data_IF_905808438198
#
_entry.id   IF_905808438198
#
_cell.length_a   1.000
_cell.length_b   1.000
_cell.length_c   1.000
_cell.angle_alpha   90.00
_cell.angle_beta   90.00
_cell.angle_gamma   90.00
#
_symmetry.space_group_name_H-M   'P 1'
#
loop_
_entity.id
_entity.type
_entity.pdbx_description
1 polymer ?
#
# COMPACT_ATOMS: atom_id res chain seq x y z
N UNK A 1 -14.19 -17.42 -5.08
CA UNK A 1 -14.17 -15.99 -4.61
C UNK A 1 -14.30 -14.66 -5.43
N UNK A 2 -15.28 -14.37 -4.64
CA UNK A 2 -15.88 -12.80 -5.50
C UNK A 2 -14.73 -12.10 -6.23
N UNK A 3 -15.48 -11.47 -7.61
CA UNK A 3 -14.77 -10.53 -8.13
C UNK A 3 -14.21 -9.42 -7.80
N UNK A 4 -12.92 -8.62 -7.83
CA UNK A 4 -12.33 -7.57 -7.34
C UNK A 4 -13.07 -6.37 -7.82
N UNK A 5 -13.92 -5.74 -7.39
CA UNK A 5 -14.24 -4.00 -8.27
C UNK A 5 -13.50 -3.00 -7.61
N UNK A 6 -13.32 -2.00 -9.15
CA UNK A 6 -12.17 -1.04 -9.07
C UNK A 6 -12.57 0.30 -7.94
N UNK A 7 -11.40 0.78 -7.38
CA UNK A 7 -11.25 0.97 -6.08
C UNK A 7 -11.12 2.82 -6.18
N UNK A 8 -11.53 3.66 -5.41
CA UNK A 8 -12.40 3.49 -4.21
C UNK A 8 -13.63 3.28 -4.40
N UNK A 9 -14.36 2.80 -3.32
CA UNK A 9 -15.87 2.91 -3.60
C UNK A 9 -16.80 4.30 -3.15
N UNK A 10 -16.23 5.24 -4.26
CA UNK A 10 -17.17 6.83 -3.82
C UNK A 10 -17.35 6.75 -5.68
N UNK A 11 -18.00 8.14 -5.75
CA UNK A 11 -17.72 8.49 -6.98
C UNK A 11 -16.40 9.25 -7.82
N UNK A 12 -16.04 9.14 -8.28
CA UNK A 12 -14.84 9.54 -9.28
C UNK A 12 -13.75 8.07 -9.76
N UNK A 13 -12.18 8.90 -9.78
CA UNK A 13 -11.31 7.77 -10.81
C UNK A 13 -11.65 6.99 -9.78
N UNK A 14 -10.90 5.66 -10.61
CA UNK A 14 -10.70 4.31 -9.35
C UNK A 14 -9.74 3.60 -10.88
N UNK A 15 -9.12 2.89 -9.56
CA UNK A 15 -8.04 2.58 -9.69
C UNK A 15 -8.45 0.76 -10.03
N UNK A 16 -8.24 0.46 -11.10
CA UNK A 16 -8.44 -0.87 -11.25
C UNK A 16 -7.99 -2.22 -10.74
N UNK A 17 -8.13 -3.16 -10.90
CA UNK A 17 -7.40 -4.70 -10.33
C UNK A 17 -6.58 -4.73 -10.68
N UNK A 18 -4.92 -5.31 -10.50
CA UNK A 18 -3.95 -5.80 -10.87
C UNK A 18 -4.26 -7.81 -11.21
N UNK A 19 -4.59 -7.86 -10.52
CA UNK A 19 -5.47 -9.52 -10.61
C UNK A 19 -6.61 -9.81 -9.40
N UNK A 20 -6.70 -10.83 -9.37
CA UNK A 20 -7.73 -11.35 -8.29
C UNK A 20 -7.34 -12.11 -6.90
N UNK A 21 -6.44 -12.55 -7.80
CA UNK A 21 -5.62 -13.41 -6.28
C UNK A 21 -4.22 -14.27 -6.98
N UNK A 22 -3.44 -13.06 -6.24
CA UNK A 22 -1.68 -13.14 -6.27
C UNK A 22 -1.68 -14.67 -6.19
N UNK A 23 -1.96 -15.46 -5.86
CA UNK A 23 -1.40 -16.81 -5.23
C UNK A 23 -1.70 -17.95 -6.38
N UNK A 24 -2.58 -17.63 -7.34
CA UNK A 24 -2.81 -18.06 -8.81
C UNK A 24 -1.54 -18.18 -9.87
N UNK A 25 -0.86 -17.01 -9.74
CA UNK A 25 0.46 -16.78 -10.34
C UNK A 25 2.00 -17.00 -9.47
N UNK A 26 2.84 -16.91 -10.57
CA UNK A 26 3.79 -17.61 -9.86
C UNK A 26 4.72 -16.33 -9.36
N UNK A 27 5.10 -16.09 -8.14
CA UNK A 27 5.26 -14.85 -7.70
C UNK A 27 6.27 -14.45 -6.23
N UNK A 28 6.99 -13.76 -6.85
CA UNK A 28 8.35 -13.45 -5.42
C UNK A 28 8.69 -12.06 -5.70
N UNK A 29 8.65 -11.86 -4.06
CA UNK A 29 9.20 -10.79 -3.39
C UNK A 29 11.10 -10.86 -3.31
N UNK A 30 11.55 -9.77 -4.39
CA UNK A 30 13.23 -10.21 -4.50
C UNK A 30 13.90 -9.45 -3.47
N UNK A 31 13.25 -7.85 -3.27
CA UNK A 31 14.36 -7.19 -2.77
C UNK A 31 13.24 -5.61 -1.97
N UNK A 32 13.86 -5.80 -0.65
CA UNK A 32 12.91 -4.62 0.07
C UNK A 32 13.79 -3.12 -0.63
N UNK A 33 12.84 -2.47 -0.84
CA UNK A 33 13.34 -1.14 -1.64
C UNK A 33 13.12 0.37 -0.39
N UNK A 34 12.71 0.17 0.25
CA UNK A 34 12.73 1.03 1.22
C UNK A 34 10.76 1.18 2.03
N UNK A 35 10.77 1.93 2.64
CA UNK A 35 9.61 2.30 3.72
C UNK A 35 9.37 3.94 3.46
N UNK A 36 8.70 4.08 3.99
CA UNK A 36 7.87 5.35 3.83
C UNK A 36 6.59 5.22 4.76
N UNK A 37 5.95 6.46 5.34
CA UNK A 37 4.95 7.00 6.12
C UNK A 37 4.02 6.23 6.45
N UNK A 38 3.41 5.55 5.21
CA UNK A 38 1.85 4.77 5.33
C UNK A 38 2.49 3.10 4.56
N UNK A 39 3.45 2.83 3.92
CA UNK A 39 3.68 1.83 3.34
C UNK A 39 5.68 1.66 3.68
N UNK A 40 5.62 0.43 3.13
CA UNK A 40 6.76 -0.60 2.56
C UNK A 40 6.62 -0.87 0.91
N UNK A 41 8.08 -0.51 -0.20
CA UNK A 41 8.39 -0.91 -1.41
C UNK A 41 9.01 -1.72 -1.41
N UNK A 42 8.29 -2.72 -2.42
CA UNK A 42 9.60 -4.41 -2.64
C UNK A 42 9.46 -4.50 -4.00
N UNK A 43 10.49 -4.36 -4.77
CA UNK A 43 10.59 -5.25 -6.19
C UNK A 43 10.24 -6.74 -5.95
N UNK A 44 9.47 -7.07 -7.42
CA UNK A 44 8.99 -8.19 -7.43
C UNK A 44 8.74 -8.78 -8.40
N UNK A 45 9.08 -10.08 -8.82
CA UNK A 45 8.56 -10.84 -10.33
C UNK A 45 7.29 -11.13 -10.23
N UNK A 46 6.39 -11.09 -11.03
CA UNK A 46 5.10 -11.86 -11.30
C UNK A 46 4.99 -12.29 -12.48
N UNK A 47 5.16 -13.74 -12.70
CA UNK A 47 4.82 -14.48 -14.01
C UNK A 47 5.79 -13.87 -15.08
N UNK A 48 6.97 -14.14 -14.45
CA UNK A 48 8.31 -13.97 -15.27
C UNK A 48 8.75 -12.37 -14.98
N UNK A 49 7.75 -11.80 -15.35
CA UNK A 49 7.97 -9.88 -15.41
C UNK A 49 8.04 -8.99 -14.05
N UNK A 50 9.12 -8.32 -13.96
CA UNK A 50 9.64 -7.26 -12.84
C UNK A 50 8.65 -6.74 -12.46
N UNK A 51 8.29 -5.86 -11.50
CA UNK A 51 7.25 -5.17 -10.78
C UNK A 51 8.05 -4.35 -9.38
N UNK A 52 7.68 -3.20 -9.32
CA UNK A 52 7.64 -2.70 -7.86
C UNK A 52 6.42 -2.78 -7.24
N UNK A 53 6.35 -3.14 -6.07
CA UNK A 53 4.84 -3.26 -5.71
C UNK A 53 5.01 -2.22 -4.36
N UNK A 54 4.11 -1.12 -3.92
CA UNK A 54 3.95 -0.70 -2.68
C UNK A 54 2.68 -1.23 -2.12
N UNK A 55 3.14 -1.93 -0.48
CA UNK A 55 2.29 -2.43 0.57
C UNK A 55 1.87 -1.22 1.12
N UNK A 56 0.52 -1.14 1.25
CA UNK A 56 0.27 -0.02 2.00
C UNK A 56 -0.28 -1.14 3.86
N UNK A 57 0.28 -0.03 5.05
CA UNK A 57 0.11 -0.35 6.32
C UNK A 57 -1.47 -0.75 6.68
N UNK A 58 -1.98 -1.58 7.14
CA UNK A 58 -3.43 -1.77 7.34
C UNK A 58 -4.20 -0.54 7.74
N UNK A 59 -3.63 -0.26 8.94
CA UNK A 59 -4.37 0.91 9.26
C UNK A 59 -4.75 1.92 8.69
N UNK A 60 -3.20 2.17 7.66
CA UNK A 60 -3.68 3.46 6.75
C UNK A 60 -4.64 2.89 5.67
N UNK A 61 -4.70 2.19 5.29
CA UNK A 61 -6.08 1.72 4.29
C UNK A 61 -7.27 1.91 4.85
N UNK A 62 -7.72 1.63 5.96
CA UNK A 62 -9.12 1.76 6.61
C UNK A 62 -9.62 3.35 7.78
N UNK A 63 -8.03 3.66 8.31
CA UNK A 63 -8.37 4.57 9.08
C UNK A 63 -7.81 6.21 8.34
N UNK A 64 -8.74 7.04 8.48
CA UNK A 64 -7.89 8.22 7.62
C UNK A 64 -7.10 8.83 8.77
N UNK A 65 -5.74 8.76 8.21
CA UNK A 65 -4.63 9.18 9.33
C UNK A 65 -3.62 10.22 8.31
N UNK A 66 -2.95 11.51 8.65
CA UNK A 66 -2.23 12.60 8.19
C UNK A 66 -0.91 12.55 8.80
N UNK A 67 0.06 11.13 8.74
CA UNK A 67 1.24 11.45 9.22
C UNK A 67 2.50 11.95 7.76
N UNK A 68 2.91 13.11 8.68
CA UNK A 68 3.85 13.87 7.50
C UNK A 68 5.42 13.24 8.67
N UNK A 69 6.09 12.78 7.33
CA UNK A 69 7.54 12.75 8.00
C UNK A 69 8.37 13.64 7.30
N UNK A 70 9.51 13.96 7.74
CA UNK A 70 10.08 15.40 7.31
C UNK A 70 10.75 14.48 5.76
N UNK A 71 11.20 15.46 5.21
CA UNK A 71 11.86 15.66 4.41
C UNK A 71 13.43 15.20 4.05
N UNK A 72 13.94 15.49 5.48
CA UNK A 72 15.18 15.58 5.92
C UNK A 72 15.71 14.33 6.71
N UNK A 73 15.90 13.21 6.15
CA UNK A 73 16.46 12.17 6.80
C UNK A 73 17.06 12.33 7.66
N UNK A 74 17.76 13.48 8.19
CA UNK A 74 18.83 13.63 9.63
C UNK A 74 17.70 13.93 10.58
N UNK A 75 16.40 14.20 10.48
CA UNK A 75 15.67 14.62 11.29
C UNK A 75 14.76 13.18 11.42
N UNK A 76 14.59 12.74 12.87
CA UNK A 76 14.12 11.32 13.46
C UNK A 76 12.75 11.68 13.92
N UNK A 77 11.47 11.97 13.34
CA UNK A 77 10.07 11.95 14.51
C UNK A 77 9.54 10.95 15.07
N UNK A 78 9.85 10.47 16.26
CA UNK A 78 9.25 9.69 16.98
C UNK A 78 7.75 9.61 15.95
N UNK A 79 7.30 8.43 15.79
CA UNK A 79 6.17 8.01 15.73
C UNK A 79 4.88 8.12 16.92
N UNK A 80 3.71 8.68 17.26
CA UNK A 80 3.29 8.76 18.21
C UNK A 80 2.43 7.60 17.72
N UNK A 81 1.66 7.12 18.60
CA UNK A 81 0.89 5.92 18.33
C UNK A 81 -0.31 6.33 17.67
N UNK A 82 -0.63 5.37 16.89
CA UNK A 82 -1.42 5.23 15.80
C UNK A 82 -2.63 5.48 16.01
N UNK A 83 -3.43 6.71 16.29
CA UNK A 83 -5.01 7.38 16.62
C UNK A 83 -5.87 6.75 15.47
N UNK A 84 -7.01 5.71 15.82
CA UNK A 84 -7.57 5.59 14.83
C UNK A 84 -9.22 6.68 15.18
N UNK A 85 -9.18 6.83 14.00
CA UNK A 85 -10.61 7.88 13.99
C UNK A 85 -12.13 7.54 14.32
N UNK A 86 -12.25 7.79 15.73
CA UNK A 86 -13.96 7.32 16.45
C UNK A 86 -14.73 8.41 15.66
N UNK A 87 -15.60 7.74 16.10
CA UNK A 87 -17.15 8.23 15.57
C UNK A 87 -17.35 9.25 17.41
N UNK A 88 -17.60 10.70 17.22
CA UNK A 88 -18.06 11.27 18.51
C UNK A 88 -19.11 12.26 18.21
N UNK A 89 -19.82 12.97 19.29
CA UNK A 89 -20.93 14.03 19.24
C UNK A 89 -20.25 15.05 17.99
N UNK A 90 -19.13 15.38 17.53
CA UNK A 90 -18.60 16.46 17.05
C UNK A 90 -18.55 15.86 15.29
N UNK A 91 -17.94 14.73 15.76
CA UNK A 91 -17.62 13.72 14.71
C UNK A 91 -18.82 12.45 14.08
N UNK A 92 -19.84 12.32 13.79
CA UNK A 92 -20.68 12.01 13.76
C UNK A 92 -20.32 9.98 12.87
N UNK A 93 -20.97 8.96 12.72
CA UNK A 93 -20.32 7.96 11.97
C UNK A 93 -20.52 7.95 10.16
N UNK A 94 -21.66 8.88 9.71
CA UNK A 94 -21.02 8.87 8.47
C UNK A 94 -20.28 10.01 8.04
N UNK A 95 -19.61 11.10 8.69
CA UNK A 95 -18.62 11.70 8.24
C UNK A 95 -17.45 10.85 8.35
N UNK A 96 -17.20 10.17 9.43
CA UNK A 96 -16.01 9.06 9.56
C UNK A 96 -16.21 8.12 8.56
N UNK A 97 -17.11 7.89 8.01
CA UNK A 97 -17.27 6.41 7.03
C UNK A 97 -16.85 7.34 5.38
N UNK A 98 -17.53 8.46 5.32
CA UNK A 98 -17.04 9.34 3.90
C UNK A 98 -15.57 9.83 4.24
N UNK A 99 -15.44 10.56 5.82
CA UNK A 99 -13.45 10.28 5.16
C UNK A 99 -12.81 9.28 4.90
N UNK A 100 -12.97 7.63 5.68
CA UNK A 100 -12.42 6.60 4.82
C UNK A 100 -12.20 6.71 3.27
N UNK A 101 -13.09 6.94 2.91
CA UNK A 101 -13.52 6.29 1.71
C UNK A 101 -12.39 7.88 0.72
N UNK A 102 -12.38 8.78 1.14
CA UNK A 102 -11.57 10.10 0.74
C UNK A 102 -10.43 10.20 0.92
N UNK A 103 -10.00 9.99 2.75
CA UNK A 103 -8.85 10.82 2.95
C UNK A 103 -7.43 9.27 3.22
N UNK A 104 -8.00 7.86 3.32
CA UNK A 104 -7.12 7.05 3.42
C UNK A 104 -5.95 7.08 2.59
N UNK A 105 -4.58 7.01 2.97
CA UNK A 105 -3.82 7.18 1.70
C UNK A 105 -3.62 6.16 0.76
N UNK A 106 -4.08 4.89 0.67
CA UNK A 106 -4.61 3.77 -0.30
C UNK A 106 -5.26 4.56 -1.32
N UNK A 107 -6.37 4.65 -0.69
CA UNK A 107 -7.54 5.12 -1.53
C UNK A 107 -7.28 6.25 -2.27
N UNK A 108 -6.59 7.53 -1.67
CA UNK A 108 -6.05 9.15 -2.25
C UNK A 108 -5.03 8.17 -3.17
N UNK A 109 -3.90 7.66 -3.30
CA UNK A 109 -3.42 7.03 -4.32
C UNK A 109 -4.27 6.47 -5.61
N UNK A 110 -5.64 6.05 -5.63
CA UNK A 110 -6.04 4.91 -6.20
C UNK A 110 -7.02 5.76 -6.97
N UNK A 111 -7.39 7.24 -6.45
CA UNK A 111 -7.84 8.68 -7.19
C UNK A 111 -6.80 8.89 -8.01
N UNK A 112 -6.05 9.26 -7.82
CA UNK A 112 -4.79 10.21 -8.00
C UNK A 112 -3.99 9.20 -9.64
N UNK A 113 -3.90 7.51 -9.40
CA UNK A 113 -3.94 6.65 -10.60
C UNK A 113 -4.87 7.16 -11.48
N UNK A 114 -6.12 6.71 -10.67
CA UNK A 114 -7.28 6.30 -11.77
C UNK A 114 -7.71 8.00 -12.42
N UNK A 115 -7.15 8.93 -11.88
CA UNK A 115 -7.43 10.15 -12.59
C UNK A 115 -6.42 10.67 -13.48
N UNK A 116 -4.94 10.04 -13.58
CA UNK A 116 -3.96 10.13 -14.97
C UNK A 116 -4.41 9.13 -15.51
N UNK A 117 -4.94 7.78 -15.38
CA UNK A 117 -5.51 7.15 -16.29
C UNK A 117 -6.74 7.27 -17.11
N UNK A 118 -7.68 7.70 -16.47
CA UNK A 118 -8.71 8.69 -17.12
C UNK A 118 -8.46 9.52 -18.37
N UNK A 119 -7.46 10.59 -17.94
CA UNK A 119 -7.16 11.52 -18.65
C UNK A 119 -6.15 11.13 -19.97
N UNK A 120 -5.21 9.80 -19.98
CA UNK A 120 -4.14 9.54 -20.59
C UNK A 120 -3.46 10.49 -20.33
N UNK A 121 -3.20 11.02 -18.99
CA UNK A 121 -1.72 11.43 -18.15
C UNK A 121 -0.98 11.07 -17.31
N UNK A 122 -1.12 9.86 -17.47
CA UNK A 122 0.15 8.74 -16.86
C UNK A 122 1.59 9.03 -16.83
N UNK A 123 2.09 9.73 -18.16
CA UNK A 123 3.24 10.05 -17.91
C UNK A 123 3.92 11.55 -17.10
N UNK A 124 2.77 12.01 -16.57
CA UNK A 124 3.29 12.91 -15.67
C UNK A 124 3.38 12.08 -14.01
N UNK A 125 3.15 11.00 -13.32
CA UNK A 125 3.80 9.81 -12.30
C UNK A 125 4.24 8.83 -13.43
N UNK A 126 4.75 7.79 -12.59
CA UNK A 126 4.93 6.40 -12.54
C UNK A 126 3.43 5.84 -13.31
N UNK A 127 3.24 5.18 -13.99
CA UNK A 127 2.57 4.22 -14.65
C UNK A 127 2.13 3.24 -13.55
N UNK A 128 0.78 2.89 -13.72
CA UNK A 128 0.05 2.02 -12.42
C UNK A 128 -0.69 0.83 -12.92
N UNK A 129 0.04 -0.30 -13.42
CA UNK A 129 -1.02 -1.23 -13.80
C UNK A 129 -2.39 -1.84 -13.36
N UNK A 130 -2.42 -1.64 -11.54
CA UNK A 130 -3.58 -1.98 -10.83
C UNK A 130 -3.33 -1.61 -9.80
N UNK A 131 -4.30 -2.15 -8.47
CA UNK A 131 -4.28 -2.60 -7.27
C UNK A 131 -4.61 -4.03 -6.60
N UNK A 132 -3.73 -4.58 -5.83
CA UNK A 132 -3.84 -5.90 -5.26
C UNK A 132 -4.35 -5.72 -3.83
N UNK A 133 -5.13 -6.90 -3.13
CA UNK A 133 -5.46 -6.93 -1.70
C UNK A 133 -5.16 -8.23 -1.39
N UNK A 134 -4.02 -8.57 -0.99
CA UNK A 134 -3.10 -9.37 -0.02
C UNK A 134 -3.13 -9.62 1.03
N UNK A 135 -3.06 -11.01 1.74
CA UNK A 135 -3.46 -11.02 3.46
C UNK A 135 -1.72 -11.24 3.50
N UNK A 136 -1.25 -11.21 4.90
CA UNK A 136 -0.12 -11.74 5.49
C UNK A 136 0.24 -13.03 5.71
N UNK A 137 -0.68 -14.45 5.94
CA UNK A 137 -0.85 -15.17 5.80
C UNK A 137 -0.17 -15.60 4.55
N UNK A 138 -0.38 -15.15 3.46
CA UNK A 138 -0.35 -15.38 1.89
C UNK A 138 1.64 -14.49 1.45
N UNK A 139 1.84 -13.99 2.34
CA UNK A 139 2.85 -13.30 1.73
C UNK A 139 4.61 -12.91 2.84
N UNK A 140 3.79 -13.43 3.95
CA UNK A 140 4.77 -13.48 5.21
C UNK A 140 6.06 -13.68 5.36
N UNK A 141 6.01 -14.77 4.39
CA UNK A 141 7.68 -16.08 3.85
C UNK A 141 8.31 -15.12 2.81
N UNK A 142 7.71 -14.68 1.65
CA UNK A 142 8.24 -14.26 0.65
C UNK A 142 8.55 -12.59 1.25
N UNK A 143 7.95 -11.47 1.79
CA UNK A 143 8.88 -10.92 2.47
C UNK A 143 9.73 -10.83 3.72
N UNK A 144 9.73 -11.76 4.35
CA UNK A 144 10.90 -12.33 4.98
C UNK A 144 12.23 -12.40 4.26
N UNK A 145 11.80 -13.14 3.28
CA UNK A 145 13.17 -13.72 2.08
C UNK A 145 13.61 -12.11 1.52
N UNK A 146 12.49 -11.29 0.78
CA UNK A 146 12.99 -10.04 0.53
C UNK A 146 14.08 -9.19 1.40
N UNK A 147 13.15 -9.13 2.84
CA UNK A 147 14.17 -8.37 3.68
C UNK A 147 15.52 -8.98 3.94
N UNK A 148 15.61 -10.18 4.14
CA UNK A 148 16.95 -10.53 4.16
C UNK A 148 17.93 -10.87 3.08
N UNK A 149 17.65 -10.94 1.98
CA UNK A 149 18.02 -10.29 0.15
C UNK A 149 18.68 -9.38 0.46
N UNK A 150 17.95 -8.15 0.96
CA UNK A 150 18.08 -6.60 1.01
C UNK A 150 19.42 -6.37 2.03
N UNK A 151 18.63 -7.03 3.46
CA UNK A 151 19.51 -6.80 4.34
C UNK A 151 19.97 -8.05 5.32
N UNK A 152 20.89 -8.87 5.06
CA UNK A 152 21.07 -9.97 5.57
C UNK A 152 20.69 -10.08 7.50
N UNK A 153 21.61 -8.84 7.79
CA UNK A 153 21.30 -9.01 9.62
C UNK A 153 20.26 -8.61 10.03
N UNK A 154 19.45 -8.11 9.18
CA UNK A 154 17.45 -8.03 9.63
C UNK A 154 16.79 -8.98 10.41
N UNK A 155 16.36 -8.89 12.10
CA UNK A 155 15.59 -9.68 12.20
C UNK A 155 14.20 -9.68 12.70
N UNK A 156 13.64 -8.83 11.52
CA UNK A 156 12.47 -7.73 11.79
C UNK A 156 11.06 -8.64 11.45
N UNK A 157 10.43 -9.18 12.06
CA UNK A 157 9.49 -9.89 11.39
C UNK A 157 8.44 -8.85 10.52
N UNK A 158 7.68 -9.90 9.40
CA UNK A 158 6.81 -9.20 8.55
C UNK A 158 5.60 -7.85 9.56
N UNK A 159 5.23 -8.04 10.57
CA UNK A 159 4.08 -7.25 11.38
C UNK A 159 4.80 -5.91 11.59
N UNK A 160 6.02 -6.09 12.21
CA UNK A 160 7.16 -5.12 12.59
C UNK A 160 7.45 -3.91 11.23
N UNK A 161 7.88 -4.54 10.02
CA UNK A 161 8.41 -3.42 8.86
C UNK A 161 6.44 -3.68 7.86
N UNK A 162 5.78 -3.92 8.15
CA UNK A 162 4.53 -3.66 8.05
C UNK A 162 3.46 -3.11 9.00
N UNK A 163 3.90 -2.51 9.84
CA UNK A 163 3.41 -1.61 11.06
C UNK A 163 2.39 -2.00 11.59
N UNK A 164 2.06 -3.51 11.55
CA UNK A 164 0.95 -3.95 12.19
C UNK A 164 0.36 -3.80 13.73
N UNK A 165 -0.74 -3.68 13.72
CA UNK A 165 -1.23 -3.95 15.09
C UNK A 165 -1.35 -5.54 15.79
N UNK A 166 -1.03 -5.78 16.75
CA UNK A 166 -2.20 -7.06 16.88
C UNK A 166 -3.32 -7.58 16.40
N UNK A 167 -4.05 -6.80 16.49
CA UNK A 167 -5.49 -6.76 15.68
C UNK A 167 -6.10 -6.46 14.08
N UNK A 168 -4.81 -6.29 13.41
CA UNK A 168 -4.30 -5.50 12.09
C UNK A 168 -4.29 -7.29 11.18
N UNK A 169 -3.71 -8.39 12.15
CA UNK A 169 -3.09 -9.36 11.52
C UNK A 169 -3.80 -9.87 10.23
N UNK A 170 -4.80 -9.94 10.57
CA UNK A 170 -6.26 -10.76 9.41
C UNK A 170 -6.48 -9.67 8.58
N UNK A 171 -6.04 -8.87 8.68
CA UNK A 171 -6.41 -7.20 7.97
C UNK A 171 -6.07 -7.02 6.65
N UNK A 172 -6.81 -6.69 5.11
CA UNK A 172 -6.44 -6.79 3.67
C UNK A 172 -4.90 -5.84 3.96
N UNK A 173 -3.66 -6.19 3.60
CA UNK A 173 -3.02 -6.14 2.75
C UNK A 173 -3.14 -5.33 1.22
N UNK A 174 -3.34 -3.82 1.27
CA UNK A 174 -3.61 -3.41 -0.08
C UNK A 174 -2.19 -3.01 -0.74
N UNK A 175 -1.77 -3.31 -2.02
CA UNK A 175 -1.17 -2.87 -2.69
C UNK A 175 -1.30 -1.95 -4.01
N UNK A 176 -0.15 -1.47 -4.72
CA UNK A 176 -0.35 -0.85 -5.86
C UNK A 176 0.73 -1.51 -6.75
N UNK A 177 0.45 -1.74 -7.71
CA UNK A 177 1.68 -2.29 -8.77
C UNK A 177 2.05 -1.71 -10.01
N UNK A 178 3.34 -1.46 -9.80
CA UNK A 178 3.97 -0.26 -11.28
C UNK A 178 4.89 -1.32 -11.79
N UNK A 179 4.99 -0.49 -12.87
CA UNK A 179 6.58 -1.42 -13.91
C UNK A 179 7.84 -0.69 -13.14
N UNK A 180 8.87 -1.19 -13.24
CA UNK A 180 10.17 -1.10 -13.00
C UNK A 180 10.60 -0.02 -13.94
N UNK A 181 10.55 0.26 -15.25
CA UNK A 181 10.74 1.29 -15.84
C UNK A 181 10.78 2.27 -15.36
N UNK A 182 10.09 2.76 -14.33
CA UNK A 182 9.88 4.27 -14.46
C UNK A 182 10.05 4.72 -12.92
N UNK A 183 9.97 3.75 -11.76
CA UNK A 183 9.70 4.01 -10.77
C UNK A 183 10.88 4.65 -9.66
N UNK A 184 12.34 4.02 -10.36
CA UNK A 184 13.11 5.07 -9.99
C UNK A 184 13.65 6.96 -10.23
N UNK A 185 12.61 7.11 -10.60
CA UNK A 185 12.39 8.80 -10.86
C UNK A 185 11.38 9.60 -9.90
N UNK A 186 10.94 8.29 -9.16
CA UNK A 186 10.04 9.43 -8.01
C UNK A 186 10.11 8.71 -6.50
N UNK A 187 11.03 8.30 -6.08
CA UNK A 187 11.58 7.58 -4.68
C UNK A 187 12.90 8.86 -4.88
#
# INVERSE_FOLDING_TARGET
>A
MPTLKPLPDCEGPKLERFTNDLTKHDFKFLEYLGSGCHSVVVKAEIDGKIYVIKLFFPVYVHEPNFELDPIDEDYFVEREEKERLTASEKIPQHVVDSLRVHATSFYNECRAYGRLKELGREHLAGKVHGYLRLYLHQIDEQVQDAIKNTIPEAKWPTIQVMEMMDDEVDLPIMAIVSPTTEVLQAI
#
